data_IF_582595716303
#
_entry.id   IF_582595716303
#
_cell.length_a   1.000
_cell.length_b   1.000
_cell.length_c   1.000
_cell.angle_alpha   90.00
_cell.angle_beta   90.00
_cell.angle_gamma   90.00
#
_symmetry.space_group_name_H-M   'P 1'
#
loop_
_entity.id
_entity.type
_entity.pdbx_description
1 polymer ?
#
# COMPACT_ATOMS: atom_id res chain seq x y z
N UNK A 1 14.83 8.44 -19.74
CA UNK A 1 13.97 8.98 -18.81
C UNK A 1 14.31 8.15 -17.65
N UNK A 2 15.17 8.52 -16.55
CA UNK A 2 15.61 7.82 -15.69
C UNK A 2 15.76 8.91 -14.40
N UNK A 3 15.27 9.26 -13.15
CA UNK A 3 15.73 8.93 -12.48
C UNK A 3 14.57 9.50 -11.45
N UNK A 4 13.43 9.41 -11.43
CA UNK A 4 12.00 9.06 -10.82
C UNK A 4 12.80 7.82 -9.28
N UNK A 5 12.71 8.74 -8.06
CA UNK A 5 13.13 8.21 -6.92
C UNK A 5 12.83 6.77 -6.82
N UNK A 6 13.01 5.72 -5.87
CA UNK A 6 12.04 4.54 -5.18
C UNK A 6 11.82 5.02 -3.65
N UNK A 7 10.33 4.07 -4.54
CA UNK A 7 9.64 4.24 -3.17
C UNK A 7 9.22 2.75 -2.47
N UNK A 8 9.04 3.10 -1.38
CA UNK A 8 8.82 1.68 -0.67
C UNK A 8 7.83 1.41 1.11
N UNK A 9 7.34 0.72 1.40
CA UNK A 9 6.39 0.37 2.09
C UNK A 9 6.92 -0.41 3.17
N UNK A 10 6.35 0.08 5.22
CA UNK A 10 7.07 -0.71 5.94
C UNK A 10 5.51 -1.92 6.44
N UNK A 11 6.31 -2.49 6.37
CA UNK A 11 5.50 -4.32 6.44
C UNK A 11 5.36 -4.86 7.60
N UNK A 12 6.04 -4.70 8.62
CA UNK A 12 6.35 -5.08 9.98
C UNK A 12 5.64 -3.77 11.31
N UNK A 13 4.76 -2.64 10.77
CA UNK A 13 4.31 -1.61 11.52
C UNK A 13 2.67 -2.40 11.72
N UNK A 14 2.49 -2.83 12.20
CA UNK A 14 0.56 -3.52 12.16
C UNK A 14 0.38 -1.95 12.83
N UNK A 15 -1.05 -0.93 13.11
CA UNK A 15 -1.50 -0.76 13.67
C UNK A 15 -2.75 -1.17 14.55
N UNK A 16 -2.88 -0.51 15.73
CA UNK A 16 -4.22 -0.97 16.43
C UNK A 16 -5.44 -0.64 15.91
N UNK A 17 -5.48 0.80 15.10
CA UNK A 17 -6.70 1.27 14.74
C UNK A 17 -7.17 0.45 13.40
N UNK A 18 -8.12 0.29 13.14
CA UNK A 18 -9.17 -0.45 11.91
C UNK A 18 -9.46 1.05 10.84
N UNK A 19 -9.30 0.69 10.04
CA UNK A 19 -9.58 1.71 8.91
C UNK A 19 -11.18 1.01 8.19
N UNK A 20 -12.29 2.06 8.31
CA UNK A 20 -13.75 1.29 8.09
C UNK A 20 -13.90 2.44 6.94
N UNK A 21 -14.39 1.57 6.29
CA UNK A 21 -15.14 2.11 5.02
C UNK A 21 -16.23 1.28 4.14
N UNK A 22 -17.34 1.87 3.61
CA UNK A 22 -18.34 1.18 3.18
C UNK A 22 -18.88 0.04 3.90
N UNK A 23 -19.32 0.13 5.14
CA UNK A 23 -19.87 -0.94 6.18
C UNK A 23 -18.63 -2.13 6.50
N UNK A 24 -17.05 -1.98 5.86
CA UNK A 24 -15.87 -2.95 5.79
C UNK A 24 -14.76 -2.27 6.91
N UNK A 25 -14.16 -3.39 7.87
CA UNK A 25 -13.31 -2.55 8.46
C UNK A 25 -12.18 -3.45 7.89
N UNK A 26 -10.67 -2.55 7.76
CA UNK A 26 -9.39 -3.38 7.21
C UNK A 26 -8.73 -3.16 8.00
N UNK A 27 -7.67 -4.16 8.34
CA UNK A 27 -6.88 -4.29 8.69
C UNK A 27 -5.41 -3.09 8.41
N UNK A 28 -5.03 -2.05 8.81
CA UNK A 28 -4.07 -0.88 9.02
C UNK A 28 -2.64 -1.24 8.95
N UNK A 29 -1.68 -0.77 8.45
CA UNK A 29 0.03 -0.83 8.45
C UNK A 29 0.42 0.97 8.78
N UNK A 30 1.00 1.48 9.20
CA UNK A 30 1.93 2.16 8.77
C UNK A 30 2.99 1.77 7.91
N UNK A 31 2.69 2.68 6.38
CA UNK A 31 3.59 2.23 5.15
C UNK A 31 4.97 2.75 5.50
N UNK A 32 4.91 4.39 5.82
CA UNK A 32 5.87 4.99 5.70
C UNK A 32 5.39 6.50 6.19
N UNK A 33 6.45 7.40 6.50
CA UNK A 33 6.44 8.60 6.64
C UNK A 33 5.98 9.78 5.50
N UNK A 34 6.18 9.84 4.57
CA UNK A 34 5.61 10.32 3.29
C UNK A 34 4.40 10.25 3.36
N UNK A 35 3.15 10.98 3.31
CA UNK A 35 1.93 11.22 2.84
C UNK A 35 0.82 10.10 4.13
N UNK A 36 1.83 9.66 4.99
CA UNK A 36 1.61 8.91 5.80
C UNK A 36 0.50 9.47 6.96
N UNK A 37 -0.07 8.80 8.46
CA UNK A 37 -0.95 9.15 9.00
C UNK A 37 -0.75 10.20 10.03
N UNK A 38 0.29 11.06 9.66
CA UNK A 38 0.92 12.30 10.28
C UNK A 38 0.18 13.46 9.34
N UNK A 39 0.08 12.65 8.26
CA UNK A 39 -0.53 13.93 7.32
C UNK A 39 -2.08 14.22 7.39
N UNK A 40 -3.05 15.01 6.92
CA UNK A 40 -4.65 15.53 6.58
C UNK A 40 -4.82 14.14 6.09
N UNK A 41 -6.13 13.79 6.64
CA UNK A 41 -7.04 12.16 5.91
C UNK A 41 -6.77 12.64 4.73
N UNK A 42 -6.99 13.74 3.55
CA UNK A 42 -7.40 14.00 2.30
C UNK A 42 -5.98 13.58 1.20
N UNK A 43 -4.87 14.05 2.47
CA UNK A 43 -3.12 13.83 1.92
C UNK A 43 -2.24 12.49 2.21
N UNK A 44 -3.26 11.43 3.04
CA UNK A 44 -2.67 10.46 3.06
C UNK A 44 -3.08 9.51 1.99
N UNK A 45 -1.93 8.46 1.59
CA UNK A 45 -1.77 7.72 0.98
C UNK A 45 -1.93 6.02 1.04
N UNK A 46 -2.88 5.25 0.41
CA UNK A 46 -3.85 4.37 1.10
C UNK A 46 -3.72 3.23 -0.28
N UNK A 47 -2.88 2.84 -0.05
CA UNK A 47 -2.25 1.50 -0.62
C UNK A 47 -3.14 0.12 0.04
N UNK A 48 -2.89 -1.55 -0.95
CA UNK A 48 -3.47 -2.27 -0.82
C UNK A 48 -2.71 -3.46 -1.31
N UNK A 49 -1.86 -4.35 -0.57
CA UNK A 49 -0.92 -5.02 -1.00
C UNK A 49 -1.98 -6.38 -0.58
N UNK A 50 -1.65 -7.68 -2.10
CA UNK A 50 -1.91 -8.89 -1.73
C UNK A 50 -1.51 -9.73 -2.51
N UNK A 51 -1.88 -10.90 -2.33
CA UNK A 51 -1.09 -12.48 -2.80
C UNK A 51 -1.98 -12.99 -3.82
N UNK A 52 -3.02 -12.48 -4.31
CA UNK A 52 -4.05 -12.86 -5.29
C UNK A 52 -4.04 -13.00 -6.72
N UNK A 53 -3.32 -13.64 -7.60
CA UNK A 53 -3.43 -13.68 -8.86
C UNK A 53 -4.41 -13.13 -9.74
N UNK A 54 -5.84 -14.08 -8.92
CA UNK A 54 -7.04 -13.44 -9.87
C UNK A 54 -7.16 -12.05 -9.75
N UNK A 55 -6.86 -11.32 -9.14
CA UNK A 55 -7.33 -9.46 -8.94
C UNK A 55 -5.76 -8.58 -9.53
N UNK A 56 -4.97 -9.49 -10.58
CA UNK A 56 -3.74 -8.62 -11.12
C UNK A 56 -4.34 -7.89 -12.67
N UNK A 57 -5.77 -8.17 -12.79
CA UNK A 57 -6.55 -6.88 -13.22
C UNK A 57 -6.91 -5.64 -12.91
N UNK A 58 -6.58 -5.53 -11.64
CA UNK A 58 -7.01 -4.47 -10.51
C UNK A 58 -5.21 -3.83 -10.03
N UNK A 59 -4.41 -4.51 -9.97
CA UNK A 59 -3.46 -4.75 -9.26
C UNK A 59 -1.92 -4.39 -10.50
N UNK A 60 -0.98 -3.77 -9.58
CA UNK A 60 0.39 -3.65 -10.59
C UNK A 60 1.46 -4.81 -9.80
N UNK A 61 1.93 -5.18 -10.14
CA UNK A 61 2.86 -6.31 -10.20
C UNK A 61 4.51 -5.86 -9.65
N UNK A 62 4.43 -5.85 -8.33
CA UNK A 62 5.92 -5.45 -7.64
C UNK A 62 6.60 -6.82 -7.85
N UNK A 63 6.44 -8.13 -7.63
CA UNK A 63 7.16 -9.10 -7.39
C UNK A 63 5.96 -10.00 -7.89
N UNK A 64 6.49 -11.69 -8.40
CA UNK A 64 5.22 -12.42 -9.12
C UNK A 64 4.76 -12.76 -7.58
N UNK A 65 3.44 -12.84 -7.17
CA UNK A 65 2.65 -13.18 -5.92
C UNK A 65 2.77 -11.91 -4.86
N UNK A 66 3.19 -10.72 -5.22
CA UNK A 66 3.06 -9.77 -4.31
C UNK A 66 2.49 -8.67 -5.41
N UNK A 67 0.89 -7.99 -5.27
CA UNK A 67 0.67 -7.26 -6.45
C UNK A 67 0.32 -6.00 -5.03
N UNK A 68 0.27 -4.73 -5.94
CA UNK A 68 -0.04 -3.58 -5.64
C UNK A 68 -1.30 -2.67 -5.99
N UNK A 69 -2.00 -2.33 -5.20
CA UNK A 69 -3.46 -1.49 -5.83
C UNK A 69 -4.26 -0.49 -4.93
N UNK A 70 -4.29 0.42 -5.35
CA UNK A 70 -5.17 1.72 -4.67
C UNK A 70 -5.86 0.89 -3.60
N UNK A 71 -6.19 2.05 -2.80
CA UNK A 71 -7.34 1.44 -1.93
C UNK A 71 -8.60 1.29 -2.81
N UNK A 72 -9.21 2.69 -3.70
CA UNK A 72 -10.42 2.28 -4.17
C UNK A 72 -10.41 1.04 -5.13
N UNK A 73 -9.42 0.92 -5.92
CA UNK A 73 -9.47 -0.42 -6.83
C UNK A 73 -9.70 -1.64 -6.01
N UNK A 74 -8.96 -1.64 -4.77
CA UNK A 74 -9.25 -2.92 -3.73
C UNK A 74 -10.92 -3.15 -3.08
N UNK A 75 -11.24 -1.94 -2.84
CA UNK A 75 -12.14 -1.64 -2.01
C UNK A 75 -13.47 -1.99 -3.31
N UNK A 76 -13.73 -1.73 -4.30
CA UNK A 76 -14.40 -2.10 -5.51
C UNK A 76 -14.42 -3.18 -5.69
N UNK A 77 -13.39 -4.39 -5.80
CA UNK A 77 -12.89 -5.75 -5.70
C UNK A 77 -14.29 -6.19 -4.65
N UNK A 78 -14.16 -5.27 -3.00
CA UNK A 78 -14.46 -6.12 -2.08
C UNK A 78 -16.54 -6.11 -2.32
N UNK A 79 -16.89 -4.89 -2.82
CA UNK A 79 -17.86 -4.69 -2.98
C UNK A 79 -18.41 -5.38 -4.11
N UNK A 80 -17.83 -5.79 -5.22
CA UNK A 80 -18.33 -6.92 -6.16
C UNK A 80 -18.31 -8.39 -5.71
N UNK A 81 -17.77 -8.49 -4.43
CA UNK A 81 -17.46 -9.71 -3.79
C UNK A 81 -16.66 -10.62 -4.65
N UNK A 82 -15.67 -9.73 -5.03
CA UNK A 82 -14.50 -10.62 -5.32
C UNK A 82 -13.67 -11.04 -4.81
N UNK A 83 -13.39 -10.12 -3.43
CA UNK A 83 -12.27 -10.69 -2.50
C UNK A 83 -12.98 -10.26 -0.85
N UNK A 84 -12.09 -10.51 0.54
CA UNK A 84 -12.69 -9.68 1.56
C UNK A 84 -11.63 -8.67 1.87
N UNK A 85 -11.73 -7.49 2.81
CA UNK A 85 -11.15 -6.78 3.41
C UNK A 85 -9.87 -7.56 4.07
N UNK A 86 -9.79 -8.50 4.35
CA UNK A 86 -8.75 -9.41 5.01
C UNK A 86 -7.90 -9.82 3.96
N UNK A 87 -8.40 -10.32 2.85
CA UNK A 87 -7.41 -10.55 1.82
C UNK A 87 -6.21 -9.79 1.40
N UNK A 88 -6.38 -8.06 1.68
CA UNK A 88 -5.20 -6.80 1.53
C UNK A 88 -5.04 -6.61 2.99
N UNK A 89 -3.73 -6.35 2.87
CA UNK A 89 -3.03 -5.32 3.46
C UNK A 89 -3.05 -4.04 3.30
N UNK A 90 -4.02 -3.58 3.72
CA UNK A 90 -4.10 -1.60 3.48
C UNK A 90 -2.69 -1.22 4.36
N UNK A 91 -1.92 -0.46 3.74
CA UNK A 91 -0.85 0.78 4.25
C UNK A 91 -1.30 1.71 3.57
N UNK A 92 -0.87 2.71 4.84
CA UNK A 92 -1.19 3.89 4.82
C UNK A 92 0.11 4.75 5.05
N UNK A 93 0.53 5.84 3.89
CA UNK A 93 1.79 6.25 3.93
C UNK A 93 3.28 5.01 3.05
N UNK A 94 4.42 6.06 2.42
CA UNK A 94 5.31 5.23 2.12
C UNK A 94 6.86 5.68 2.63
N UNK A 95 7.39 5.25 1.99
CA UNK A 95 9.33 5.40 2.62
C UNK A 95 9.87 6.23 0.86
N UNK A 96 9.92 7.15 0.80
CA UNK A 96 10.74 7.81 -0.61
C UNK A 96 12.30 7.71 -0.62
N UNK A 97 13.11 7.62 -1.77
CA UNK A 97 14.36 8.03 -1.67
C UNK A 97 14.53 8.82 -2.68
N UNK A 98 14.86 9.66 -2.86
CA UNK A 98 15.56 10.39 -4.16
C UNK A 98 16.39 10.07 -4.66
N UNK A 99 16.77 9.60 -6.26
CA UNK A 99 17.26 9.15 -7.24
C UNK A 99 18.76 8.59 -6.89
N UNK A 100 18.95 7.69 -6.33
CA UNK A 100 20.32 7.23 -5.95
C UNK A 100 20.73 7.22 -4.55
N UNK A 101 19.98 7.86 -3.57
CA UNK A 101 19.99 7.92 -2.45
C UNK A 101 19.99 6.26 -1.68
N UNK A 102 18.55 5.27 -2.04
CA UNK A 102 18.32 4.44 -1.60
C UNK A 102 20.01 3.22 -1.71
N UNK A 103 20.38 3.58 -2.75
CA UNK A 103 21.67 2.75 -3.73
C UNK A 103 23.22 3.03 -2.62
N UNK A 104 22.98 4.48 -1.83
CA UNK A 104 24.04 5.41 -1.49
C UNK A 104 23.83 4.41 0.44
N UNK A 105 22.43 4.43 0.53
CA UNK A 105 22.18 3.94 1.79
C UNK A 105 22.76 2.72 2.13
N UNK A 106 22.89 1.75 1.04
CA UNK A 106 22.99 0.39 0.94
C UNK A 106 24.62 -0.20 0.86
N UNK A 107 25.40 0.99 0.43
CA UNK A 107 26.84 0.72 0.13
C UNK A 107 27.37 1.65 1.00
N UNK A 108 27.06 2.06 2.23
CA UNK A 108 27.40 2.53 3.44
C UNK A 108 28.15 2.18 4.67
#
# INVERSE_FOLDING_TARGET
AEDEGTSGVILNRPMAAMYTADGNTWPMWCGGPCRGLDSAEEDQSLWCLHSSDHLDDISDTVIRGVYIATFDEAREAVQEGRALPDDFMLVCGYCAWSPGQLRDELDC
#
